data_IF_216988240142
#
_entry.id   IF_216988240142
#
_cell.length_a   1.000
_cell.length_b   1.000
_cell.length_c   1.000
_cell.angle_alpha   90.00
_cell.angle_beta   90.00
_cell.angle_gamma   90.00
#
_symmetry.space_group_name_H-M   'P 1'
#
loop_
_entity.id
_entity.type
_entity.pdbx_description
1 polymer ?
#
# COMPACT_ATOMS: atom_id res chain seq x y z
N UNK A 1 30.40 -6.44 57.24
CA UNK A 1 30.01 -5.64 58.05
C UNK A 1 29.07 -6.34 58.80
N UNK A 2 29.31 -6.55 60.25
CA UNK A 2 27.98 -7.29 60.85
C UNK A 2 26.77 -6.19 60.64
N UNK A 3 25.96 -6.05 60.17
CA UNK A 3 24.35 -5.11 60.37
C UNK A 3 23.96 -5.01 61.70
N UNK A 4 22.96 -3.80 62.08
CA UNK A 4 22.54 -3.40 62.75
C UNK A 4 22.05 -5.12 63.84
N UNK A 5 22.70 -5.35 65.24
CA UNK A 5 21.76 -6.41 65.95
C UNK A 5 20.33 -6.41 66.37
N UNK A 6 19.56 -6.95 65.70
CA UNK A 6 17.83 -5.97 66.32
C UNK A 6 17.73 -7.54 67.19
N UNK A 7 16.94 -7.11 68.59
CA UNK A 7 16.64 -7.49 69.65
C UNK A 7 14.98 -8.11 69.56
N UNK A 8 14.43 -8.86 70.32
CA UNK A 8 13.01 -9.46 70.93
C UNK A 8 12.38 -7.53 70.80
N UNK A 9 11.35 -7.19 70.31
CA UNK A 9 10.75 -5.88 70.58
C UNK A 9 11.10 -4.85 70.01
N UNK A 10 11.98 -4.92 68.42
CA UNK A 10 13.10 -4.34 68.30
C UNK A 10 11.11 -4.33 66.05
N UNK A 11 11.35 -2.82 66.23
CA UNK A 11 10.87 -2.73 64.88
C UNK A 11 11.32 -2.21 63.83
N UNK A 12 11.04 -2.29 62.82
CA UNK A 12 11.97 -2.50 61.54
C UNK A 12 11.34 -1.33 60.56
N UNK A 13 11.19 -0.78 60.07
CA UNK A 13 9.86 0.05 58.59
C UNK A 13 11.39 0.13 57.31
N UNK A 14 10.46 -0.94 56.57
CA UNK A 14 11.45 -1.13 55.16
C UNK A 14 10.73 0.17 53.93
N UNK A 15 11.85 0.88 53.83
CA UNK A 15 11.67 2.18 52.32
C UNK A 15 12.70 1.57 51.37
N UNK A 16 11.96 1.52 49.98
CA UNK A 16 12.34 1.31 48.69
C UNK A 16 13.29 2.41 48.36
N UNK A 17 14.12 2.59 47.57
CA UNK A 17 15.01 3.51 46.71
C UNK A 17 14.01 4.01 45.97
N UNK A 18 14.13 5.24 45.13
CA UNK A 18 12.73 6.18 43.85
C UNK A 18 12.79 5.20 43.42
N UNK A 19 11.49 4.95 42.80
CA UNK A 19 11.48 4.30 41.01
C UNK A 19 11.04 3.10 41.87
N UNK A 20 11.11 1.98 42.74
CA UNK A 20 10.26 1.37 43.34
C UNK A 20 9.05 1.28 44.55
N UNK A 21 8.47 0.88 44.53
CA UNK A 21 7.50 0.70 45.66
C UNK A 21 7.39 -0.84 46.33
N UNK A 22 6.92 -0.52 47.41
CA UNK A 22 6.99 -1.57 48.46
C UNK A 22 6.01 -2.42 48.53
N UNK A 23 6.21 -3.88 48.35
CA UNK A 23 5.28 -5.12 47.80
C UNK A 23 5.41 -6.02 49.63
N UNK A 24 4.52 -5.37 50.12
CA UNK A 24 4.77 -6.10 51.29
C UNK A 24 4.05 -5.25 52.87
N UNK A 25 4.26 -5.69 53.74
CA UNK A 25 4.25 -4.71 54.88
C UNK A 25 5.50 -4.12 55.19
N UNK A 26 5.56 -2.54 55.47
CA UNK A 26 6.65 -1.47 55.51
C UNK A 26 7.04 -1.73 56.69
N UNK A 27 6.57 -2.04 58.11
CA UNK A 27 6.73 -2.44 59.38
C UNK A 27 6.87 -3.89 59.83
N UNK A 28 7.99 -4.35 60.09
CA UNK A 28 8.04 -5.92 60.80
C UNK A 28 8.70 -5.43 62.18
N UNK A 29 7.87 -6.84 63.12
CA UNK A 29 8.49 -6.71 64.43
C UNK A 29 8.98 -7.87 64.71
N UNK A 30 10.03 -7.31 65.44
CA UNK A 30 10.67 -9.11 65.72
C UNK A 30 10.19 -9.13 67.61
N UNK A 31 9.29 -10.57 66.98
CA UNK A 31 9.00 -11.23 68.20
C UNK A 31 9.38 -12.62 69.02
N UNK A 32 9.37 -13.03 70.03
CA UNK A 32 10.10 -14.36 70.10
C UNK A 32 8.93 -15.21 70.27
N UNK A 33 9.31 -16.24 69.13
CA UNK A 33 8.53 -17.56 68.76
C UNK A 33 8.59 -19.01 69.75
N UNK A 34 8.45 -18.82 70.80
CA UNK A 34 8.82 -19.69 72.05
C UNK A 34 10.10 -20.06 72.05
N UNK A 35 9.99 -21.50 71.27
CA UNK A 35 11.22 -22.38 71.37
C UNK A 35 11.76 -22.59 69.96
N UNK A 36 11.24 -21.83 69.01
CA UNK A 36 11.81 -21.45 67.91
C UNK A 36 12.61 -20.67 67.60
N UNK A 37 12.65 -19.51 68.98
CA UNK A 37 13.44 -18.07 68.82
C UNK A 37 13.04 -17.19 68.50
N UNK A 38 13.63 -15.84 67.90
CA UNK A 38 12.97 -14.66 68.03
C UNK A 38 13.00 -14.87 66.03
N UNK A 39 11.46 -14.51 65.55
CA UNK A 39 10.72 -13.95 64.49
C UNK A 39 10.21 -12.79 64.62
N UNK A 40 10.54 -12.64 62.42
CA UNK A 40 9.99 -11.24 62.02
C UNK A 40 8.34 -11.48 62.28
N UNK A 41 7.37 -10.55 62.33
CA UNK A 41 6.03 -10.34 62.55
C UNK A 41 5.27 -11.30 61.16
N UNK A 42 6.38 -10.82 60.07
CA UNK A 42 6.03 -11.19 58.62
C UNK A 42 6.65 -11.27 57.85
N UNK A 43 7.03 -11.98 56.46
CA UNK A 43 8.20 -12.22 55.31
C UNK A 43 8.32 -10.49 54.77
N UNK A 44 9.63 -10.29 54.80
CA UNK A 44 10.22 -9.56 54.18
C UNK A 44 9.65 -8.66 52.90
N UNK A 45 9.32 -7.23 53.31
CA UNK A 45 9.04 -6.98 51.81
C UNK A 45 9.79 -6.70 50.54
N UNK A 46 9.55 -6.31 49.69
CA UNK A 46 9.55 -6.78 48.10
C UNK A 46 9.65 -5.51 47.65
N UNK A 47 10.65 -4.49 47.03
CA UNK A 47 10.73 -3.40 46.37
C UNK A 47 10.39 -4.16 44.87
N UNK A 48 9.19 -3.68 44.07
CA UNK A 48 8.94 -3.85 42.70
C UNK A 48 9.44 -2.51 42.38
N UNK A 49 9.85 -2.39 41.05
CA UNK A 49 9.60 -1.30 40.10
C UNK A 49 8.47 -0.48 39.59
N UNK A 50 8.10 0.21 40.22
CA UNK A 50 6.72 1.10 39.87
C UNK A 50 6.98 1.77 38.48
N UNK A 51 6.77 1.33 37.65
CA UNK A 51 6.35 1.81 35.93
C UNK A 51 5.68 2.61 35.93
N UNK A 52 6.01 4.04 35.36
CA UNK A 52 4.98 4.63 34.91
C UNK A 52 4.32 4.64 34.16
N UNK A 53 2.92 4.54 34.01
CA UNK A 53 1.73 3.67 32.47
C UNK A 53 2.23 4.37 31.75
N UNK A 54 2.06 4.34 30.40
CA UNK A 54 2.11 5.08 29.40
C UNK A 54 0.63 5.57 28.77
N UNK A 55 0.71 6.60 28.51
CA UNK A 55 -0.63 7.77 28.36
C UNK A 55 -0.84 7.12 26.67
N UNK A 56 -1.81 6.90 26.61
CA UNK A 56 -2.28 7.00 24.82
C UNK A 56 -2.05 8.16 23.99
N UNK A 57 -1.44 7.59 23.04
CA UNK A 57 -0.56 8.46 21.75
C UNK A 57 -1.28 9.06 21.10
N UNK A 58 -2.72 8.71 21.09
CA UNK A 58 -4.19 9.41 20.17
C UNK A 58 -4.52 8.34 19.09
N UNK A 59 -5.24 8.85 18.19
CA UNK A 59 -5.27 8.13 17.26
C UNK A 59 -4.98 9.12 15.96
N UNK A 60 -4.71 8.18 14.76
CA UNK A 60 -3.89 8.51 14.08
C UNK A 60 -5.35 8.46 12.91
N UNK A 61 -5.78 9.91 11.92
CA UNK A 61 -6.82 9.98 10.95
C UNK A 61 -6.98 8.78 10.11
N UNK A 62 -7.98 8.22 9.96
CA UNK A 62 -8.61 7.24 9.08
C UNK A 62 -8.23 5.99 10.01
N UNK A 63 -7.94 6.01 11.07
CA UNK A 63 -7.78 4.82 12.16
C UNK A 63 -8.83 4.27 13.32
N UNK A 64 -8.70 3.36 14.07
CA UNK A 64 -9.68 3.29 14.94
C UNK A 64 -8.63 2.22 16.06
N UNK A 65 -8.98 2.59 17.72
CA UNK A 65 -7.87 1.96 18.53
C UNK A 65 -8.92 1.37 18.96
N UNK A 66 -8.46 -0.41 19.33
CA UNK A 66 -8.94 -1.32 19.53
C UNK A 66 -8.89 -1.29 21.27
N UNK A 67 -9.92 -1.44 21.70
CA UNK A 67 -9.96 -1.50 23.32
C UNK A 67 -9.01 0.21 24.15
N UNK A 68 -9.45 1.49 23.61
CA UNK A 68 -8.56 2.38 24.09
C UNK A 68 -8.90 2.49 25.59
N UNK A 69 -7.82 3.12 25.86
CA UNK A 69 -8.18 3.68 27.78
C UNK A 69 -6.62 4.95 27.62
N UNK A 70 -7.56 5.79 28.71
CA UNK A 70 -6.51 6.46 28.54
C UNK A 70 -5.00 6.27 29.31
N UNK A 71 -4.53 5.43 29.67
CA UNK A 71 -3.27 4.88 30.32
C UNK A 71 -3.36 3.39 30.34
N UNK A 72 -1.95 2.97 30.25
CA UNK A 72 -1.62 1.71 29.91
C UNK A 72 -0.71 1.09 30.57
N UNK A 73 -1.04 -0.07 31.67
CA UNK A 73 0.44 -0.22 32.57
C UNK A 73 1.83 -0.82 31.27
N UNK A 74 2.51 -0.97 32.27
CA UNK A 74 3.99 -1.54 31.87
C UNK A 74 3.32 -3.22 31.29
N UNK A 75 3.90 -3.75 30.26
CA UNK A 75 3.57 -4.52 29.55
C UNK A 75 1.95 -5.03 28.66
N UNK A 76 1.01 -3.68 29.04
CA UNK A 76 -0.09 -3.88 28.47
C UNK A 76 -0.13 -3.02 27.00
N UNK A 77 -0.96 -3.92 25.62
CA UNK A 77 -1.24 -3.38 24.27
C UNK A 77 -1.98 -2.77 24.36
N UNK A 78 -1.83 -1.85 22.99
CA UNK A 78 -3.11 -0.87 22.35
C UNK A 78 -2.70 -1.64 20.66
N UNK A 79 -3.80 -1.61 20.47
CA UNK A 79 -4.48 -2.39 18.90
C UNK A 79 -4.64 -1.16 17.88
N UNK A 80 -4.59 -1.09 16.48
CA UNK A 80 -4.91 -0.06 15.80
C UNK A 80 -5.54 -1.08 14.57
N UNK A 81 -6.52 -0.31 13.97
CA UNK A 81 -6.97 -0.71 12.72
C UNK A 81 -7.54 0.22 12.04
N UNK A 82 -7.45 -0.23 10.87
CA UNK A 82 -7.89 1.16 9.64
C UNK A 82 -9.18 1.04 9.20
N UNK A 83 -10.13 2.45 8.73
CA UNK A 83 -11.17 2.48 8.26
C UNK A 83 -11.22 1.64 7.08
N UNK A 84 -12.49 1.61 6.18
CA UNK A 84 -12.55 0.34 5.14
C UNK A 84 -11.70 2.10 3.82
N UNK A 85 -11.03 0.83 3.13
CA UNK A 85 -10.15 1.60 1.94
C UNK A 85 -9.05 1.90 2.52
N UNK A 86 -8.37 1.62 3.24
CA UNK A 86 -7.51 2.18 3.78
C UNK A 86 -6.17 0.77 4.40
N UNK A 87 -5.04 1.11 4.13
CA UNK A 87 -3.93 0.54 4.35
C UNK A 87 -3.45 0.80 5.36
N UNK A 88 -2.88 -0.33 6.46
CA UNK A 88 -2.21 0.28 7.98
C UNK A 88 -0.52 -0.23 7.43
N UNK A 89 -0.05 1.15 7.91
CA UNK A 89 1.80 1.32 7.94
C UNK A 89 1.79 1.63 8.99
N UNK A 90 3.10 0.32 8.99
CA UNK A 90 3.58 0.33 10.56
C UNK A 90 3.41 -0.84 11.39
N UNK A 91 3.74 -0.58 12.79
CA UNK A 91 2.94 -1.65 13.84
C UNK A 91 1.85 -1.61 14.27
N UNK A 92 0.95 -2.80 13.88
CA UNK A 92 -0.22 -2.21 14.08
C UNK A 92 -0.73 -2.66 15.96
N UNK A 93 0.40 -3.35 16.72
CA UNK A 93 -0.01 -3.34 18.07
C UNK A 93 1.14 -2.89 18.79
N UNK A 94 0.74 -1.40 19.56
CA UNK A 94 2.39 -0.83 20.71
C UNK A 94 2.01 -1.62 21.54
N UNK A 95 3.01 -1.94 22.48
CA UNK A 95 3.29 -2.62 23.60
C UNK A 95 4.49 -1.17 24.38
N UNK A 96 3.33 -1.41 25.82
CA UNK A 96 3.55 -0.16 26.72
C UNK A 96 4.97 -1.07 27.44
N UNK A 97 6.27 -0.61 27.06
CA UNK A 97 7.75 -1.06 27.68
C UNK A 97 7.86 -0.79 28.62
N UNK A 98 8.36 -1.25 29.85
CA UNK A 98 8.38 -0.65 31.17
C UNK A 98 10.08 -0.21 31.22
N UNK A 99 9.75 1.28 31.44
CA UNK A 99 10.62 2.14 31.51
C UNK A 99 10.73 2.89 32.97
N UNK A 100 11.44 3.96 32.84
CA UNK A 100 11.61 5.74 33.66
C UNK A 100 11.41 6.75 32.86
N UNK A 101 10.73 7.24 31.90
CA UNK A 101 9.80 6.82 32.15
C UNK A 101 9.60 5.52 31.13
N UNK A 102 8.09 4.95 31.17
CA UNK A 102 7.55 4.05 30.51
C UNK A 102 7.03 4.29 29.14
N UNK A 103 7.20 3.36 27.88
CA UNK A 103 7.56 4.14 26.59
C UNK A 103 6.97 2.82 25.85
N UNK A 104 6.31 3.84 24.58
CA UNK A 104 5.66 2.80 23.82
C UNK A 104 7.07 2.07 22.55
N UNK A 105 6.54 0.56 22.29
CA UNK A 105 7.07 0.28 21.67
C UNK A 105 8.01 0.66 20.31
N UNK A 106 6.84 1.51 19.88
CA UNK A 106 6.85 2.00 18.51
C UNK A 106 5.80 3.28 17.86
N UNK A 107 6.23 3.86 17.06
CA UNK A 107 4.97 4.83 16.93
C UNK A 107 3.89 4.45 16.38
N UNK A 108 2.77 5.23 16.92
CA UNK A 108 1.11 4.95 15.97
C UNK A 108 1.84 4.59 14.50
N UNK A 109 0.81 3.43 14.02
CA UNK A 109 1.00 3.47 12.40
C UNK A 109 -0.06 4.25 12.06
N UNK A 110 0.39 4.07 10.62
CA UNK A 110 -0.61 5.84 9.32
C UNK A 110 -1.23 5.16 8.21
N UNK A 111 -2.53 4.99 8.14
CA UNK A 111 -3.73 4.23 7.77
C UNK A 111 -3.70 5.15 6.23
N UNK A 112 -3.22 4.77 5.11
CA UNK A 112 -3.55 5.31 3.72
C UNK A 112 -4.48 4.37 3.05
N UNK A 113 -4.72 5.76 2.31
CA UNK A 113 -5.95 5.33 0.84
C UNK A 113 -5.25 3.79 0.37
N UNK A 114 -5.99 2.74 0.35
CA UNK A 114 -5.85 1.44 -0.16
C UNK A 114 -5.91 1.41 -1.73
N UNK A 115 -5.25 1.47 -2.88
CA UNK A 115 -5.00 1.69 -4.28
C UNK A 115 -6.24 1.13 -5.08
N UNK A 116 -6.72 -0.08 -3.85
CA UNK A 116 -7.73 -1.16 -4.71
C UNK A 116 -8.92 -0.24 -4.73
N UNK A 117 -9.49 0.29 -4.00
CA UNK A 117 -10.80 0.64 -3.95
C UNK A 117 -10.95 1.89 -5.34
N UNK A 118 -9.91 2.02 -5.84
CA UNK A 118 -9.95 3.28 -7.24
C UNK A 118 -9.91 2.58 -8.49
N UNK A 119 -9.86 0.84 -8.33
CA UNK A 119 -9.75 0.12 -9.48
C UNK A 119 -11.31 -0.43 -9.68
N UNK A 120 -12.04 -0.41 -8.45
CA UNK A 120 -13.15 -0.78 -8.67
C UNK A 120 -14.39 0.43 -9.09
N UNK A 121 -13.97 1.84 -8.69
CA UNK A 121 -14.85 2.66 -9.77
C UNK A 121 -14.62 2.95 -11.15
N UNK A 122 -13.46 1.89 -11.29
CA UNK A 122 -12.54 2.32 -13.02
C UNK A 122 -12.96 0.65 -13.63
N UNK A 123 -13.47 0.18 -12.87
CA UNK A 123 -13.98 -1.09 -13.89
C UNK A 123 -15.73 -0.68 -14.25
N UNK A 124 -15.46 0.09 -15.20
CA UNK A 124 -16.62 0.09 -16.30
C UNK A 124 -17.03 -1.74 -16.71
N UNK A 125 -18.07 -1.78 -16.95
CA UNK A 125 -18.74 -3.34 -17.17
C UNK A 125 -18.09 -3.10 -18.70
N UNK A 126 -16.72 -4.00 -18.70
CA UNK A 126 -16.03 -4.77 -19.92
C UNK A 126 -17.14 -5.83 -19.55
N UNK A 127 -18.41 -5.87 -20.18
CA UNK A 127 -19.29 -6.77 -20.87
C UNK A 127 -18.61 -7.61 -21.44
N UNK A 128 -18.03 -9.08 -20.94
CA UNK A 128 -16.97 -9.99 -21.92
C UNK A 128 -18.54 -10.21 -22.66
N UNK A 129 -18.32 -9.71 -24.47
CA UNK A 129 -18.84 -10.52 -25.31
C UNK A 129 -18.12 -11.47 -25.19
N UNK A 130 -18.63 -12.34 -24.59
CA UNK A 130 -18.01 -13.80 -25.20
C UNK A 130 -18.72 -14.47 -26.74
N UNK A 131 -17.26 -13.91 -26.97
CA UNK A 131 -17.44 -14.22 -28.96
C UNK A 131 -16.23 -15.26 -28.71
N UNK A 132 -16.60 -16.33 -28.47
CA UNK A 132 -16.72 -17.83 -28.99
C UNK A 132 -16.71 -17.87 -30.37
N UNK A 133 -15.55 -17.45 -30.95
CA UNK A 133 -14.99 -17.84 -32.32
C UNK A 133 -14.85 -19.35 -33.04
N UNK A 134 -16.27 -19.82 -32.89
CA UNK A 134 -16.29 -20.72 -33.91
C UNK A 134 -16.07 -20.09 -35.32
N UNK A 135 -15.08 -20.69 -35.70
CA UNK A 135 -14.53 -20.12 -37.04
C UNK A 135 -15.40 -20.14 -38.36
N UNK A 136 -16.19 -21.33 -37.83
CA UNK A 136 -17.15 -21.14 -39.03
C UNK A 136 -18.07 -20.24 -40.09
N UNK A 137 -18.96 -19.61 -38.87
CA UNK A 137 -20.02 -19.07 -38.91
C UNK A 137 -20.12 -17.00 -39.25
N UNK A 138 -18.98 -16.61 -39.50
CA UNK A 138 -18.56 -15.46 -40.13
C UNK A 138 -18.12 -15.78 -40.91
N UNK A 139 -17.60 -16.81 -42.35
CA UNK A 139 -17.43 -17.14 -43.11
C UNK A 139 -18.83 -17.21 -43.79
N UNK A 140 -19.49 -17.56 -43.34
CA UNK A 140 -21.32 -17.92 -43.90
C UNK A 140 -22.31 -16.42 -43.91
N UNK A 141 -21.59 -15.53 -43.37
CA UNK A 141 -22.35 -14.53 -43.38
C UNK A 141 -21.86 -13.66 -44.58
N UNK A 142 -20.83 -13.64 -44.98
CA UNK A 142 -19.78 -13.37 -45.63
C UNK A 142 -19.99 -13.71 -46.87
N UNK A 143 -19.74 -14.85 -47.25
CA UNK A 143 -19.78 -15.86 -48.57
C UNK A 143 -21.39 -16.06 -48.98
N UNK A 144 -22.55 -16.15 -48.18
CA UNK A 144 -23.56 -16.15 -49.09
C UNK A 144 -24.40 -14.54 -49.25
N UNK A 145 -24.10 -13.70 -48.99
CA UNK A 145 -24.32 -12.46 -49.73
C UNK A 145 -23.71 -12.36 -50.81
N UNK A 146 -22.67 -12.73 -50.88
CA UNK A 146 -21.59 -12.70 -52.13
C UNK A 146 -21.81 -13.72 -52.71
N UNK A 147 -21.87 -14.90 -52.50
CA UNK A 147 -22.64 -15.41 -53.22
C UNK A 147 -23.95 -15.32 -54.01
N UNK A 148 -24.81 -14.47 -53.12
CA UNK A 148 -26.36 -14.28 -54.03
C UNK A 148 -25.83 -13.26 -55.15
N UNK A 149 -24.96 -12.43 -54.72
CA UNK A 149 -24.82 -11.82 -55.38
C UNK A 149 -24.22 -11.70 -56.81
N UNK A 150 -23.25 -12.52 -56.66
CA UNK A 150 -22.41 -13.32 -58.06
C UNK A 150 -23.89 -14.11 -58.78
N UNK A 151 -24.75 -14.73 -58.31
CA UNK A 151 -25.80 -15.37 -59.26
C UNK A 151 -26.65 -14.92 -59.68
N UNK A 152 -27.03 -12.98 -59.11
CA UNK A 152 -27.80 -12.40 -59.75
C UNK A 152 -27.29 -11.64 -60.73
N UNK A 153 -25.46 -11.37 -61.11
CA UNK A 153 -24.81 -10.54 -62.05
C UNK A 153 -24.74 -11.94 -63.21
N UNK A 154 -24.65 -12.82 -62.56
CA UNK A 154 -24.57 -13.91 -64.13
C UNK A 154 -25.67 -14.16 -64.39
N UNK A 155 -27.25 -13.93 -63.68
CA UNK A 155 -28.16 -14.02 -64.38
C UNK A 155 -28.32 -12.92 -64.96
N UNK A 156 -28.37 -12.31 -64.89
CA UNK A 156 -27.91 -10.58 -65.77
C UNK A 156 -27.24 -11.05 -66.62
N UNK A 157 -26.38 -11.12 -66.95
CA UNK A 157 -25.21 -11.27 -67.86
C UNK A 157 -26.21 -12.56 -68.93
N UNK A 158 -26.50 -13.64 -68.25
CA UNK A 158 -27.07 -14.85 -69.60
C UNK A 158 -28.17 -13.90 -70.02
N UNK A 159 -28.96 -13.13 -69.51
CA UNK A 159 -30.25 -12.46 -69.44
C UNK A 159 -29.71 -11.56 -70.91
N UNK A 160 -29.01 -10.69 -70.69
CA UNK A 160 -28.40 -9.95 -71.55
C UNK A 160 -27.55 -10.69 -72.82
N UNK A 161 -26.99 -11.57 -72.71
CA UNK A 161 -26.24 -12.91 -73.46
C UNK A 161 -27.59 -13.44 -74.48
N UNK A 162 -28.82 -13.81 -74.13
CA UNK A 162 -29.58 -14.18 -74.44
C UNK A 162 -30.76 -13.30 -75.30
N UNK A 163 -30.44 -11.88 -74.47
CA UNK A 163 -31.46 -11.47 -75.50
C UNK A 163 -31.00 -10.23 -76.26
N UNK A 164 -29.76 -10.15 -76.29
CA UNK A 164 -28.99 -9.64 -77.46
C UNK A 164 -28.12 -10.13 -78.76
N UNK A 165 -28.35 -11.39 -78.10
CA UNK A 165 -27.95 -12.32 -79.48
C UNK A 165 -26.58 -11.81 -80.14
N UNK A 166 -25.89 -11.36 -79.76
CA UNK A 166 -24.54 -10.59 -80.51
C UNK A 166 -23.09 -11.01 -79.20
N UNK A 167 -22.14 -11.27 -80.05
CA UNK A 167 -21.33 -11.05 -78.96
C UNK A 167 -20.80 -9.21 -78.82
N UNK A 168 -20.46 -9.11 -77.50
CA UNK A 168 -20.10 -7.89 -77.24
C UNK A 168 -18.24 -7.10 -77.19
N UNK A 169 -18.27 -7.09 -78.41
CA UNK A 169 -16.72 -7.15 -78.83
C UNK A 169 -16.64 -5.59 -77.75
N UNK A 170 -15.69 -5.77 -76.83
CA UNK A 170 -14.35 -4.82 -75.83
C UNK A 170 -14.20 -4.08 -77.06
N UNK A 171 -14.61 -2.77 -77.36
CA UNK A 171 -13.59 -1.64 -77.95
C UNK A 171 -11.67 -2.20 -76.75
N UNK A 172 -10.78 -2.73 -77.05
CA UNK A 172 -9.59 -2.89 -76.84
C UNK A 172 -8.59 -1.21 -77.13
N UNK A 173 -8.81 -0.86 -75.89
CA UNK A 173 -8.31 0.79 -75.69
C UNK A 173 -6.25 0.30 -75.69
N UNK A 174 -6.03 0.66 -77.05
CA UNK A 174 -4.52 0.53 -76.84
C UNK A 174 -3.97 1.37 -76.09
N UNK A 175 -2.85 1.23 -75.41
CA UNK A 175 -1.53 2.06 -75.34
C UNK A 175 -1.23 2.94 -74.11
N UNK A 176 -0.67 1.93 -72.77
CA UNK A 176 0.14 2.96 -71.44
C UNK A 176 1.10 3.76 -72.71
N UNK A 177 1.76 4.78 -71.99
CA UNK A 177 2.45 5.24 -70.87
C UNK A 177 2.49 6.27 -69.82
N UNK A 178 2.78 5.80 -68.82
CA UNK A 178 3.56 7.13 -67.86
C UNK A 178 4.03 8.39 -68.35
N UNK A 179 3.80 9.65 -68.06
CA UNK A 179 4.93 10.69 -67.77
C UNK A 179 3.86 12.01 -67.37
N UNK A 180 4.13 12.64 -66.23
CA UNK A 180 3.92 13.88 -66.26
C UNK A 180 3.82 14.04 -64.66
N UNK A 181 4.90 14.08 -63.95
CA UNK A 181 5.16 14.51 -62.31
C UNK A 181 5.84 16.13 -62.58
N UNK A 182 5.19 16.79 -62.47
CA UNK A 182 5.76 18.28 -61.85
C UNK A 182 6.57 18.14 -60.62
N UNK A 183 8.47 18.28 -61.48
CA UNK A 183 9.12 18.55 -60.34
C UNK A 183 9.79 19.41 -60.20
N UNK A 184 9.56 20.56 -59.64
CA UNK A 184 10.31 21.67 -59.24
C UNK A 184 11.00 21.96 -58.04
N UNK A 185 12.64 21.25 -58.31
CA UNK A 185 13.74 21.42 -57.29
C UNK A 185 13.96 23.25 -58.06
N UNK A 186 13.93 24.31 -56.44
CA UNK A 186 15.08 24.51 -56.63
C UNK A 186 15.83 24.54 -55.39
N UNK A 187 16.80 24.50 -55.60
CA UNK A 187 18.13 24.41 -55.37
C UNK A 187 18.51 25.20 -53.86
N UNK A 188 18.45 25.49 -52.65
CA UNK A 188 19.66 26.11 -52.06
C UNK A 188 19.42 25.58 -50.52
N UNK A 189 20.69 25.20 -50.52
CA UNK A 189 20.98 24.48 -49.20
C UNK A 189 22.80 25.06 -48.91
N UNK A 190 22.44 25.61 -47.72
CA UNK A 190 23.80 26.70 -47.13
C UNK A 190 22.93 27.80 -46.25
N UNK A 191 23.34 27.70 -44.85
CA UNK A 191 24.34 27.53 -44.03
C UNK A 191 24.46 26.99 -43.05
N UNK A 192 25.54 25.81 -42.57
CA UNK A 192 25.58 25.63 -40.64
C UNK A 192 26.92 26.63 -40.66
N UNK A 193 26.09 27.19 -39.23
CA UNK A 193 27.27 27.59 -38.67
C UNK A 193 27.18 27.15 -37.14
N UNK A 194 28.16 26.04 -36.58
CA UNK A 194 28.15 25.23 -35.72
C UNK A 194 29.59 25.79 -35.36
N UNK A 195 30.32 26.82 -34.63
CA UNK A 195 31.21 26.44 -34.00
C UNK A 195 31.30 27.56 -32.25
N UNK A 196 31.83 26.63 -31.11
CA UNK A 196 32.71 26.99 -30.02
C UNK A 196 31.97 28.07 -29.19
N UNK A 197 31.85 27.80 -28.08
CA UNK A 197 32.91 27.37 -26.96
C UNK A 197 32.23 27.25 -25.71
N UNK A 198 32.66 26.14 -25.43
CA UNK A 198 33.24 26.13 -23.43
C UNK A 198 32.28 26.68 -22.42
N UNK A 199 32.14 25.63 -21.23
CA UNK A 199 31.96 26.14 -19.68
C UNK A 199 30.59 27.22 -19.26
N UNK A 200 29.87 26.56 -18.70
CA UNK A 200 30.33 26.00 -17.80
C UNK A 200 29.23 25.61 -16.49
N UNK A 201 29.28 24.58 -15.75
CA UNK A 201 28.22 23.57 -14.73
C UNK A 201 27.92 25.18 -13.52
N UNK A 202 26.74 25.27 -13.21
CA UNK A 202 26.19 24.81 -11.58
C UNK A 202 24.77 25.26 -11.53
N UNK A 203 25.10 23.69 -10.94
CA UNK A 203 23.31 23.68 -10.11
C UNK A 203 23.57 25.05 -8.96
N UNK A 204 22.82 25.70 -9.13
CA UNK A 204 22.46 26.56 -7.41
C UNK A 204 21.48 25.90 -6.88
N UNK A 205 21.92 25.13 -5.87
CA UNK A 205 21.06 24.77 -4.43
C UNK A 205 21.74 25.84 -3.52
N UNK A 206 20.89 26.42 -2.55
CA UNK A 206 20.85 26.76 -1.54
C UNK A 206 20.97 25.96 0.12
N UNK A 207 22.38 26.27 0.46
CA UNK A 207 22.75 25.44 1.92
C UNK A 207 23.40 26.53 3.09
N UNK A 208 22.22 26.61 3.81
CA UNK A 208 22.51 27.24 5.06
C UNK A 208 24.01 27.24 5.93
N UNK A 209 24.48 28.66 6.37
CA UNK A 209 25.22 28.60 7.43
C UNK A 209 24.55 29.54 8.56
#
# INVERSE_FOLDING_TARGET
>A
MSGPRFTVGSTVQYICNKGYTLSGNSLLSCYNHGSSGPKWSERLPKCVLNYEACRNPGTPSYSTQISEKPLYQAGETLRFSCLRGHELLGEPVLRCVPGHPSQWSSLPPVCRASSMEFINERRLDIASADYSMEGANIALTVFIPVALIMVFIIGIYLYFSKVQGKPMCLPMSTSLPYDHIPGESTFDNSLYETETTNNEDTREYEVSI
#
